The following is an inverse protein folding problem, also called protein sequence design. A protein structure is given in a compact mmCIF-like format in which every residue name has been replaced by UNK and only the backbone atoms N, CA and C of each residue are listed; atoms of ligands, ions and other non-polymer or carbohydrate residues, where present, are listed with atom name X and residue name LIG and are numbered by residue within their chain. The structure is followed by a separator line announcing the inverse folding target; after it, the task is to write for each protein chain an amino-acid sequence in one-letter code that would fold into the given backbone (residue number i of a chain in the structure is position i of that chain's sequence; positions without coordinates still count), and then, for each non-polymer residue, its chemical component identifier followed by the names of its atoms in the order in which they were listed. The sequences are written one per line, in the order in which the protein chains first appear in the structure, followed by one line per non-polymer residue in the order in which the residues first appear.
data_IF_391452120754
#
_entry.id   IF_391452120754
#
_cell.length_a   1.000
_cell.length_b   1.000
_cell.length_c   1.000
_cell.angle_alpha   90.00
_cell.angle_beta   90.00
_cell.angle_gamma   90.00
#
_symmetry.space_group_name_H-M   'P 1'
#
loop_
_entity.id
_entity.type
_entity.pdbx_description
1 polymer ?
#
# COMPACT_ATOMS: atom_id res chain seq x y z
N UNK A 1 -16.23 -11.57 -13.97
CA UNK A 1 -14.92 -11.79 -13.43
C UNK A 1 -13.54 -11.29 -14.00
N UNK A 2 -13.05 -10.12 -13.44
CA UNK A 2 -11.52 -9.93 -14.05
C UNK A 2 -10.39 -10.56 -13.47
N UNK A 3 -9.86 -11.36 -14.36
CA UNK A 3 -8.55 -12.08 -13.96
C UNK A 3 -7.34 -11.50 -14.62
N UNK A 4 -6.47 -11.34 -13.81
CA UNK A 4 -4.77 -10.73 -14.41
C UNK A 4 -4.32 -12.01 -14.10
N UNK A 5 -3.09 -12.38 -14.68
CA UNK A 5 -1.94 -13.17 -14.25
C UNK A 5 -0.63 -13.27 -14.83
N UNK A 6 0.79 -13.58 -14.65
CA UNK A 6 1.59 -13.80 -15.11
C UNK A 6 2.16 -15.04 -15.21
N UNK A 7 3.13 -15.48 -16.39
CA UNK A 7 3.58 -16.79 -16.62
C UNK A 7 4.63 -16.91 -15.43
N UNK A 8 5.42 -17.92 -15.22
CA UNK A 8 6.45 -18.35 -14.41
C UNK A 8 7.94 -17.63 -14.82
N UNK A 9 8.06 -17.71 -16.03
CA UNK A 9 8.84 -16.78 -16.43
C UNK A 9 9.27 -15.23 -16.26
N UNK A 10 8.12 -14.74 -16.35
CA UNK A 10 7.77 -13.24 -15.95
C UNK A 10 7.39 -13.16 -14.47
N UNK A 11 6.71 -13.80 -13.71
CA UNK A 11 6.76 -13.76 -12.32
C UNK A 11 8.36 -13.69 -11.93
N UNK A 12 9.06 -14.98 -12.28
CA UNK A 12 10.67 -14.73 -11.64
C UNK A 12 11.02 -14.04 -12.14
N UNK A 13 11.38 -13.09 -12.96
CA UNK A 13 11.73 -11.76 -13.63
C UNK A 13 11.84 -10.88 -12.79
N UNK A 14 10.35 -10.58 -12.90
CA UNK A 14 9.22 -9.81 -11.99
C UNK A 14 10.11 -9.78 -10.19
N UNK A 15 10.37 -10.99 -9.56
CA UNK A 15 11.32 -11.16 -8.44
C UNK A 15 12.43 -10.68 -8.54
N UNK A 16 13.32 -10.71 -8.86
CA UNK A 16 14.33 -11.12 -9.13
C UNK A 16 14.83 -9.21 -10.19
N UNK A 17 13.94 -8.49 -10.29
CA UNK A 17 13.93 -6.87 -10.15
C UNK A 17 13.10 -6.10 -9.04
N UNK A 18 13.16 -7.28 -8.19
CA UNK A 18 12.37 -6.56 -6.55
C UNK A 18 10.68 -5.54 -7.21
N UNK A 19 10.16 -6.27 -7.67
CA UNK A 19 8.90 -5.85 -7.97
C UNK A 19 8.21 -5.73 -7.07
N UNK A 20 7.56 -4.76 -6.39
CA UNK A 20 7.00 -4.13 -5.23
C UNK A 20 5.75 -5.05 -5.43
N UNK A 21 4.60 -5.27 -6.62
CA UNK A 21 3.40 -5.50 -6.95
C UNK A 21 3.52 -7.47 -6.78
N UNK A 22 4.49 -7.60 -7.19
CA UNK A 22 4.33 -9.51 -6.85
C UNK A 22 4.58 -9.57 -5.71
N UNK A 23 5.59 -8.58 -5.04
CA UNK A 23 5.91 -9.41 -3.75
C UNK A 23 4.50 -8.81 -2.68
N UNK A 24 3.81 -7.87 -2.89
CA UNK A 24 2.37 -7.73 -2.18
C UNK A 24 1.44 -8.85 -2.70
N UNK A 25 1.33 -9.23 -3.88
CA UNK A 25 0.50 -10.43 -4.38
C UNK A 25 0.95 -11.71 -3.53
N UNK A 26 2.43 -12.16 -3.26
CA UNK A 26 2.54 -13.01 -2.93
C UNK A 26 2.13 -13.34 -0.97
N UNK A 27 2.29 -11.66 -0.29
CA UNK A 27 1.77 -11.55 0.92
C UNK A 27 0.44 -11.22 1.06
N UNK A 28 -0.64 -11.55 -0.64
CA UNK A 28 -2.21 -11.24 -0.62
C UNK A 28 -2.98 -12.25 0.92
N UNK A 29 -3.83 -11.89 1.38
CA UNK A 29 -4.31 -12.03 2.46
C UNK A 29 -5.83 -13.13 1.74
N UNK A 30 -6.24 -12.81 1.09
CA UNK A 30 -6.95 -13.37 -0.48
C UNK A 30 -6.18 -14.79 -1.40
N UNK A 31 -6.53 -15.61 -0.36
CA UNK A 31 -6.26 -16.98 -1.86
C UNK A 31 -7.15 -17.69 -1.88
N UNK A 32 -7.09 -17.83 -3.29
CA UNK A 32 -8.20 -18.77 -3.95
C UNK A 32 -7.72 -19.68 -3.98
N UNK A 33 -6.55 -20.00 -4.75
CA UNK A 33 -6.39 -21.42 -4.86
C UNK A 33 -4.23 -21.56 -4.66
N UNK A 34 -3.55 -22.29 -4.17
CA UNK A 34 -2.58 -21.88 -4.36
C UNK A 34 -1.44 -23.49 -4.21
N UNK A 35 -0.57 -24.10 -4.99
CA UNK A 35 0.79 -24.37 -5.03
C UNK A 35 1.45 -24.34 -3.65
N UNK A 36 1.77 -24.90 -2.15
CA UNK A 36 2.17 -25.02 -1.01
C UNK A 36 3.52 -24.45 -1.03
N UNK A 37 3.95 -25.69 -1.80
CA UNK A 37 5.67 -25.43 -1.91
C UNK A 37 5.85 -24.48 -2.72
N UNK A 38 5.73 -24.47 -3.55
CA UNK A 38 5.66 -23.00 -4.82
C UNK A 38 5.75 -22.02 -4.20
N UNK A 39 4.52 -21.73 -3.40
CA UNK A 39 4.36 -20.20 -3.01
C UNK A 39 5.27 -20.12 -1.75
N UNK A 40 5.78 -21.04 -1.54
CA UNK A 40 6.55 -21.24 0.08
C UNK A 40 8.09 -20.96 -0.60
N UNK A 41 8.22 -21.49 -1.49
CA UNK A 41 9.79 -21.22 -2.30
C UNK A 41 10.10 -19.86 -2.86
N UNK A 42 8.71 -19.20 -3.06
CA UNK A 42 8.79 -17.85 -4.09
C UNK A 42 9.25 -16.99 -2.71
N UNK A 43 7.77 -17.36 -1.72
CA UNK A 43 8.31 -16.24 -0.62
C UNK A 43 9.75 -16.34 0.04
N UNK A 44 10.61 -17.69 0.91
CA UNK A 44 11.60 -17.71 0.81
C UNK A 44 12.84 -17.08 0.17
N UNK A 45 12.56 -16.75 -1.24
CA UNK A 45 13.35 -15.82 -2.10
C UNK A 45 13.30 -14.51 -1.99
N UNK A 46 12.11 -13.70 -1.18
CA UNK A 46 11.70 -12.57 -1.07
C UNK A 46 13.02 -11.84 -0.54
N UNK A 47 13.60 -11.95 0.37
CA UNK A 47 14.14 -10.86 1.50
C UNK A 47 15.39 -11.12 0.59
N UNK A 48 16.25 -12.49 -0.25
CA UNK A 48 17.55 -12.03 -1.47
C UNK A 48 16.85 -11.22 -2.50
N UNK A 49 15.90 -11.10 -3.18
CA UNK A 49 15.68 -9.60 -4.12
C UNK A 49 15.12 -8.62 -3.87
N UNK A 50 14.86 -8.22 -2.16
CA UNK A 50 13.85 -7.61 -1.99
C UNK A 50 14.99 -6.18 -1.97
N UNK A 51 14.74 -5.00 -3.02
CA UNK A 51 15.19 -3.57 -2.78
C UNK A 51 14.64 -2.39 -2.14
N UNK A 52 15.06 -1.97 -1.20
CA UNK A 52 14.82 -0.74 -0.29
C UNK A 52 14.60 -0.14 -0.75
N UNK A 53 15.67 0.66 -2.01
CA UNK A 53 15.48 1.74 -3.00
C UNK A 53 14.35 1.48 -3.48
N UNK A 54 14.08 0.10 -4.60
CA UNK A 54 13.24 0.06 -5.46
C UNK A 54 11.69 0.30 -5.18
N UNK A 55 11.58 -0.18 -3.76
CA UNK A 55 10.53 -0.05 -2.82
C UNK A 55 10.03 1.19 -2.95
N UNK A 56 11.02 1.93 -2.23
CA UNK A 56 10.74 3.47 -2.02
C UNK A 56 10.47 3.87 -2.94
N UNK A 57 10.74 3.60 -4.19
CA UNK A 57 10.54 4.86 -5.35
C UNK A 57 9.15 4.29 -5.63
N UNK A 58 8.88 3.12 -6.04
CA UNK A 58 7.96 2.91 -6.16
C UNK A 58 6.57 2.99 -5.56
N UNK A 59 6.54 3.04 -4.25
CA UNK A 59 5.39 3.14 -2.98
C UNK A 59 5.34 5.16 -3.36
N UNK A 60 6.64 6.12 -3.48
CA UNK A 60 6.48 7.48 -3.74
C UNK A 60 6.02 8.17 -4.40
N UNK A 61 6.52 7.38 -6.12
CA UNK A 61 5.54 7.47 -7.38
C UNK A 61 3.73 7.25 -6.72
N UNK A 62 3.63 5.99 -6.59
CA UNK A 62 2.39 5.86 -6.58
C UNK A 62 1.34 6.62 -5.59
N UNK A 63 2.23 7.06 -4.37
CA UNK A 63 1.61 8.05 -3.50
C UNK A 63 1.51 8.95 -4.20
N UNK A 64 2.71 10.21 -4.74
CA UNK A 64 2.50 11.47 -5.56
C UNK A 64 1.55 11.06 -6.51
N UNK A 65 1.68 10.05 -7.71
CA UNK A 65 0.40 10.11 -8.74
C UNK A 65 -0.66 9.94 -7.93
N UNK A 66 -1.55 9.17 -7.19
CA UNK A 66 -2.73 9.05 -6.52
C UNK A 66 -3.30 10.55 -5.95
N UNK A 67 -2.11 11.55 -4.87
CA UNK A 67 -2.17 12.55 -4.47
C UNK A 67 -2.89 13.64 -5.66
N UNK A 68 -2.11 13.33 -6.82
CA UNK A 68 -1.74 14.44 -8.06
C UNK A 68 -3.69 14.28 -8.57
N UNK A 69 -3.98 12.97 -8.76
CA UNK A 69 -5.17 12.46 -9.50
C UNK A 69 -6.57 12.45 -8.44
N UNK A 70 -6.31 12.33 -7.29
CA UNK A 70 -7.60 12.11 -6.59
C UNK A 70 -7.89 13.14 -5.68
N UNK A 71 -7.06 14.08 -4.89
CA UNK A 71 -7.12 14.33 -3.69
C UNK A 71 -7.01 16.25 -3.93
N UNK A 72 -6.74 16.15 -5.31
CA UNK A 72 -6.86 18.42 -5.39
C UNK A 72 -8.03 19.34 -5.21
N UNK A 73 -9.07 18.36 -5.57
CA UNK A 73 -10.33 19.11 -5.15
C UNK A 73 -10.52 19.90 -3.89
N UNK A 74 -11.69 20.40 -3.41
CA UNK A 74 -12.16 20.84 -2.33
C UNK A 74 -12.92 19.59 -1.69
N UNK A 75 -13.62 19.15 -2.55
CA UNK A 75 -14.61 17.61 -2.30
C UNK A 75 -13.73 16.49 -2.83
N UNK A 76 -13.29 15.37 -2.59
CA UNK A 76 -12.59 14.19 -2.91
C UNK A 76 -13.41 12.97 -2.28
N UNK A 77 -13.41 11.96 -2.89
CA UNK A 77 -13.96 10.36 -2.56
C UNK A 77 -12.99 10.01 -1.63
N UNK A 78 -13.50 9.86 -0.40
CA UNK A 78 -12.59 9.64 0.87
C UNK A 78 -11.94 8.41 1.00
N UNK A 79 -12.00 7.42 0.02
CA UNK A 79 -11.23 6.07 -0.20
C UNK A 79 -9.83 6.25 -0.70
N UNK A 80 -10.31 7.30 -1.54
CA UNK A 80 -9.02 7.84 -2.20
C UNK A 80 -7.60 8.19 -1.17
N UNK A 81 -7.92 8.60 0.29
CA UNK A 81 -7.11 8.86 0.80
C UNK A 81 -6.40 7.55 1.26
N UNK A 82 -6.87 6.36 1.39
CA UNK A 82 -6.02 5.52 1.41
C UNK A 82 -4.90 5.17 0.39
N UNK A 83 -5.63 5.22 -1.42
CA UNK A 83 -4.88 4.81 -2.53
C UNK A 83 -3.10 6.29 -2.04
N UNK A 84 -3.51 6.76 -1.10
CA UNK A 84 -2.20 7.79 -1.19
C UNK A 84 -1.46 7.48 0.14
N UNK A 85 -2.05 7.46 1.46
CA UNK A 85 -1.87 6.66 2.91
C UNK A 85 -0.95 5.96 3.08
N UNK A 86 -1.77 4.35 2.32
CA UNK A 86 -0.79 3.30 2.39
C UNK A 86 0.74 3.28 2.02
N UNK A 87 0.70 3.77 0.55
CA UNK A 87 2.14 3.89 -0.11
C UNK A 87 2.95 4.76 0.85
N UNK A 88 2.26 5.78 1.18
CA UNK A 88 3.34 6.99 2.25
C UNK A 88 3.70 6.08 3.21
N UNK A 89 2.71 5.42 3.79
CA UNK A 89 2.80 4.22 5.23
C UNK A 89 4.42 3.25 4.83
N UNK A 90 3.70 2.77 3.59
CA UNK A 90 4.91 1.76 2.75
C UNK A 90 6.59 2.68 2.85
N UNK A 91 6.26 3.52 2.08
CA UNK A 91 7.50 4.15 2.16
C UNK A 91 8.17 4.63 3.63
N UNK A 92 7.68 4.14 4.75
CA UNK A 92 8.22 5.12 6.05
C UNK A 92 8.55 3.95 7.01
N UNK A 93 7.73 3.18 6.45
CA UNK A 93 8.09 1.59 7.10
C UNK A 93 9.64 1.18 6.52
N UNK A 94 10.09 1.56 4.70
CA UNK A 94 11.14 0.95 4.44
C UNK A 94 12.26 1.54 4.82
N UNK A 95 11.45 3.08 5.20
CA UNK A 95 13.22 3.52 5.26
C UNK A 95 13.37 4.03 7.17
N UNK A 96 12.51 2.72 7.87
CA UNK A 96 12.49 2.74 9.19
C UNK A 96 13.40 1.71 8.94
N UNK A 97 13.64 1.15 8.05
CA UNK A 97 14.82 -0.17 7.63
C UNK A 97 13.47 -1.57 8.13
N UNK A 98 12.35 -1.78 8.27
CA UNK A 98 11.63 -2.91 8.68
C UNK A 98 11.53 -3.91 7.72
N UNK A 99 12.17 -3.74 6.28
CA UNK A 99 11.98 -4.64 5.25
C UNK A 99 10.84 -4.64 4.34
N UNK A 100 10.31 -5.63 3.60
CA UNK A 100 9.00 -5.78 2.76
C UNK A 100 8.17 -4.98 3.87
N UNK A 101 7.07 -4.52 2.99
CA UNK A 101 5.83 -3.63 3.86
C UNK A 101 4.76 -4.56 3.57
N UNK A 102 4.29 -4.72 4.75
CA UNK A 102 2.80 -6.05 4.72
C UNK A 102 1.97 -5.27 3.71
N UNK A 103 1.28 -6.57 2.92
CA UNK A 103 -0.06 -5.71 2.25
C UNK A 103 -0.98 -5.27 2.68
N UNK A 104 -0.95 -5.60 4.13
CA UNK A 104 -2.60 -5.04 5.41
C UNK A 104 -2.22 -3.76 5.58
N UNK A 105 -2.97 -3.23 5.27
CA UNK A 105 -3.13 -1.34 5.27
C UNK A 105 -2.93 -1.53 7.03
N UNK A 106 -3.87 -2.25 8.24
CA UNK A 106 -3.80 -2.18 9.64
C UNK A 106 -2.43 -2.78 10.01
N UNK A 107 -1.96 -3.67 9.52
CA UNK A 107 -0.35 -4.02 10.07
C UNK A 107 0.40 -2.63 9.65
N UNK A 108 0.60 -1.67 8.51
CA UNK A 108 1.39 -1.00 8.24
C UNK A 108 1.17 0.45 9.06
N UNK A 109 0.02 0.54 9.08
CA UNK A 109 -0.83 1.68 10.27
C UNK A 109 0.20 0.96 11.71
N UNK A 110 0.07 -0.11 11.72
CA UNK A 110 0.31 -0.17 13.68
C UNK A 110 1.64 -0.35 13.74
N UNK A 111 2.44 -0.31 12.67
CA UNK A 111 4.00 -0.17 12.56
C UNK A 111 4.31 1.07 12.67
N UNK A 112 3.33 2.18 12.19
CA UNK A 112 3.62 3.34 11.73
C UNK A 112 3.81 4.23 13.14
N UNK A 113 4.70 4.99 13.03
CA UNK A 113 4.92 6.26 14.07
C UNK A 113 3.90 7.83 13.40
N UNK A 114 2.99 7.74 14.17
CA UNK A 114 2.01 8.47 13.92
C UNK A 114 1.49 9.52 14.87
N UNK A 115 1.51 10.71 15.29
CA UNK A 115 0.78 11.99 16.21
C UNK A 115 -0.71 11.37 16.00
N UNK A 116 -1.09 11.36 17.36
CA UNK A 116 -2.44 10.99 18.18
C UNK A 116 -3.79 11.24 17.26
N UNK A 117 -3.48 13.06 16.81
CA UNK A 117 -4.53 13.56 15.86
C UNK A 117 -4.78 12.82 14.36
N UNK A 118 -3.57 12.70 14.11
CA UNK A 118 -3.17 11.97 12.41
C UNK A 118 -3.83 10.53 12.57
N UNK A 119 -3.46 9.93 13.80
CA UNK A 119 -3.82 8.16 13.89
C UNK A 119 -5.59 8.56 14.10
N UNK A 120 -5.91 8.97 14.86
CA UNK A 120 -7.02 9.30 15.04
C UNK A 120 -8.68 10.02 13.53
N UNK A 121 -7.45 10.57 13.07
CA UNK A 121 -8.30 10.91 11.42
C UNK A 121 -8.80 9.65 10.96
N UNK A 122 -7.24 9.10 10.69
CA UNK A 122 -6.91 7.76 9.70
C UNK A 122 -8.09 6.79 10.21
N UNK A 123 -8.41 6.27 11.68
CA UNK A 123 -9.60 5.65 12.49
C UNK A 123 -10.39 6.27 12.12
N UNK A 124 -11.50 7.39 12.13
CA UNK A 124 -12.47 7.75 11.27
C UNK A 124 -12.59 7.42 10.04
N UNK A 125 -11.57 7.65 9.35
CA UNK A 125 -12.26 7.22 7.79
C UNK A 125 -12.14 6.00 7.51
N UNK A 126 -11.31 5.14 8.50
CA UNK A 126 -11.40 3.20 8.32
C UNK A 126 -12.89 3.34 8.50
N UNK A 127 -13.67 3.63 9.79
CA UNK A 127 -14.97 3.53 10.05
C UNK A 127 -15.61 4.11 8.95
N UNK A 128 -15.91 5.19 8.46
CA UNK A 128 -16.79 5.62 7.51
C UNK A 128 -16.36 4.63 6.31
N UNK A 129 -15.16 3.94 5.72
CA UNK A 129 -15.21 3.19 4.48
C UNK A 129 -15.97 2.11 4.90
N UNK A 130 -16.33 1.75 6.05
CA UNK A 130 -16.60 0.26 6.42
C UNK A 130 -18.47 0.25 6.45
N UNK A 131 -18.65 1.54 6.93
CA UNK A 131 -20.41 2.17 7.00
C UNK A 131 -20.74 2.68 5.60
N UNK A 132 -19.93 3.24 4.86
CA UNK A 132 -20.80 4.05 3.35
C UNK A 132 -19.75 3.54 2.48
N UNK A 133 -21.29 3.35 1.43
CA UNK A 133 -20.34 2.10 0.35
C UNK A 133 -19.32 3.51 -0.69
N UNK A 134 -18.79 2.32 -1.97
CA UNK A 134 -17.59 3.19 -2.20
C UNK A 134 -17.40 4.35 -2.84
N UNK A 135 -18.90 4.72 -3.24
CA UNK A 135 -18.77 6.23 -3.57
C UNK A 135 -18.77 7.34 -2.44
N UNK A 136 -18.22 7.88 -1.41
CA UNK A 136 -18.49 8.33 -0.29
C UNK A 136 -17.54 9.72 -0.89
N UNK A 137 -18.24 10.65 -1.17
CA UNK A 137 -17.52 11.97 -1.15
C UNK A 137 -17.72 12.75 0.60
N UNK A 138 -16.15 13.68 -0.07
CA UNK A 138 -16.50 14.45 1.34
C UNK A 138 -15.53 15.47 1.17
N UNK A 139 -15.49 16.26 2.39
CA UNK A 139 -14.68 17.77 2.00
C UNK A 139 -13.04 17.42 2.59
N UNK A 140 -12.23 17.85 1.86
CA UNK A 140 -10.93 18.22 2.05
C UNK A 140 -10.61 18.09 3.19
N UNK A 141 -9.42 16.56 3.76
CA UNK A 141 -9.43 16.88 5.05
C UNK A 141 -7.46 17.42 5.19
N UNK A 142 -7.81 18.50 6.08
CA UNK A 142 -6.52 19.34 6.20
C UNK A 142 -5.16 18.67 6.73
N UNK A 143 -5.84 18.05 7.98
CA UNK A 143 -4.64 17.63 8.83
C UNK A 143 -3.57 16.53 7.54
N UNK A 144 -4.99 15.44 7.08
CA UNK A 144 -4.25 14.37 6.31
C UNK A 144 -3.44 14.96 5.14
N UNK A 145 -3.84 16.44 4.47
CA UNK A 145 -3.53 17.16 3.42
C UNK A 145 -1.60 17.64 3.77
N UNK A 146 -1.75 17.87 5.18
CA UNK A 146 -0.43 18.49 5.65
C UNK A 146 0.76 17.50 5.87
N UNK A 147 0.05 16.18 6.40
CA UNK A 147 0.82 14.69 6.38
C UNK A 147 1.62 14.75 4.97
N UNK A 148 0.23 14.67 4.08
CA UNK A 148 0.49 13.60 2.52
C UNK A 148 1.55 14.91 2.06
N UNK A 149 1.54 16.28 2.23
CA UNK A 149 2.19 17.18 1.70
C UNK A 149 3.95 17.33 2.53
N UNK A 150 3.97 16.99 4.07
CA UNK A 150 5.29 17.23 3.83
C UNK A 150 5.88 15.88 3.90
N UNK A 151 5.55 14.39 3.42
CA UNK A 151 6.58 13.18 3.06
C UNK A 151 6.87 13.54 1.43
#
# INVERSE_FOLDING_TARGET
LDVSGWEWRKALGLLKGANPTLIEWLDSPVVYQQDEETITALKAMVPTWFSPLRARWHYYSMAQKNFRGYLQGDEVRLKKYFYVLRPLLAVRWVEAGKGVPPMRFSELLAGSELDAALRAEIDELLERKQRAGEAEYGLRRPLLHAFIRAE
#
